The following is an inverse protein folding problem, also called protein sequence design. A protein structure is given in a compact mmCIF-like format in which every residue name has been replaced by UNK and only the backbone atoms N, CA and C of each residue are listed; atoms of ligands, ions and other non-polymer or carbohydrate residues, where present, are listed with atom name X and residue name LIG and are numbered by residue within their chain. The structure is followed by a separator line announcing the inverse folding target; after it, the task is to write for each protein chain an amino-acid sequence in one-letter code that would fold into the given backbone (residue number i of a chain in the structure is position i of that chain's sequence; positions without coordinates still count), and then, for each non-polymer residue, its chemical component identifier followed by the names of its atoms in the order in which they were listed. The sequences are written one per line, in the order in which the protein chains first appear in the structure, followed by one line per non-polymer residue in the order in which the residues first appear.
data_IF_002804077755
#
_entry.id   IF_002804077755
#
_cell.length_a   1.000
_cell.length_b   1.000
_cell.length_c   1.000
_cell.angle_alpha   90.00
_cell.angle_beta   90.00
_cell.angle_gamma   90.00
#
_symmetry.space_group_name_H-M   'P 1'
#
loop_
_entity.id
_entity.type
_entity.pdbx_description
1 polymer ?
#
# COMPACT_ATOMS: atom_id res chain seq x y z
N UNK A 1 24.97 46.72 33.66
CA UNK A 1 25.25 45.52 31.88
C UNK A 1 26.58 46.24 31.47
N UNK A 2 27.56 45.18 31.23
CA UNK A 2 28.74 45.80 30.32
C UNK A 2 28.19 45.66 28.55
N UNK A 3 28.52 46.06 27.65
CA UNK A 3 29.10 45.69 26.17
C UNK A 3 29.36 44.60 26.08
N UNK A 4 29.94 43.77 26.51
CA UNK A 4 30.21 42.46 26.67
C UNK A 4 29.04 41.45 27.05
N UNK A 5 28.25 42.11 28.20
CA UNK A 5 27.21 40.75 28.73
C UNK A 5 26.10 40.99 27.12
N UNK A 6 25.80 42.06 26.53
CA UNK A 6 24.70 42.52 25.65
C UNK A 6 25.49 40.99 24.32
N UNK A 7 26.36 41.52 24.28
CA UNK A 7 26.88 40.83 22.78
C UNK A 7 26.80 38.92 23.16
N UNK A 8 27.53 38.75 24.58
CA UNK A 8 27.36 37.30 25.02
C UNK A 8 26.02 37.11 25.06
N UNK A 9 24.66 37.37 25.85
CA UNK A 9 23.51 36.74 25.93
C UNK A 9 22.61 37.17 24.37
N UNK A 10 23.09 37.87 23.64
CA UNK A 10 22.34 37.57 21.50
C UNK A 10 22.79 36.58 21.11
N UNK A 11 24.43 36.18 21.52
CA UNK A 11 25.07 35.39 20.54
C UNK A 11 24.55 34.01 21.77
N UNK A 12 23.92 34.00 23.26
CA UNK A 12 23.40 32.44 23.98
C UNK A 12 21.92 32.32 23.18
N UNK A 13 21.16 33.61 23.07
CA UNK A 13 20.19 33.49 22.25
C UNK A 13 20.28 33.01 21.02
N UNK A 14 21.14 33.44 19.68
CA UNK A 14 20.67 32.84 18.71
C UNK A 14 21.32 31.50 18.83
N UNK A 15 22.21 30.93 19.86
CA UNK A 15 22.51 29.33 19.86
C UNK A 15 21.76 28.46 20.62
N UNK A 16 20.86 29.11 21.02
CA UNK A 16 19.37 28.11 21.90
C UNK A 16 18.67 28.10 20.51
N UNK A 17 18.07 29.13 19.73
CA UNK A 17 17.33 29.09 18.59
C UNK A 17 18.03 27.92 17.13
N UNK A 18 19.20 28.19 16.57
CA UNK A 18 19.78 27.55 16.46
C UNK A 18 19.50 25.43 17.17
N UNK A 19 20.29 25.53 17.88
CA UNK A 19 20.38 24.02 18.41
C UNK A 19 18.55 23.51 18.38
N UNK A 20 17.57 24.79 18.59
CA UNK A 20 16.25 23.93 18.54
C UNK A 20 15.85 24.01 17.07
N UNK A 21 16.33 24.95 15.67
CA UNK A 21 16.15 24.21 14.49
C UNK A 21 16.99 22.92 14.09
N UNK A 22 18.13 23.65 14.41
CA UNK A 22 18.91 21.67 14.19
C UNK A 22 17.90 20.91 15.07
N UNK A 23 17.47 20.52 16.48
CA UNK A 23 16.52 19.69 16.88
C UNK A 23 15.18 19.17 15.78
N UNK A 24 14.67 20.79 15.18
CA UNK A 24 13.45 20.49 14.38
C UNK A 24 13.90 19.82 13.28
N UNK A 25 15.06 19.78 12.49
CA UNK A 25 15.66 19.34 11.02
C UNK A 25 15.81 17.74 11.38
N UNK A 26 16.15 17.49 12.68
CA UNK A 26 16.58 16.25 12.68
C UNK A 26 15.62 15.30 13.00
N UNK A 27 14.21 15.92 13.48
CA UNK A 27 12.31 15.61 13.53
C UNK A 27 12.35 14.95 12.33
N UNK A 28 12.54 16.04 11.49
CA UNK A 28 11.93 15.91 10.11
C UNK A 28 12.39 15.09 9.04
N UNK A 29 13.95 15.26 9.20
CA UNK A 29 14.81 13.96 7.99
C UNK A 29 14.09 12.36 9.07
N UNK A 30 13.92 12.40 10.00
CA UNK A 30 13.92 10.70 10.67
C UNK A 30 12.26 10.52 10.36
N UNK A 31 11.65 11.52 9.87
CA UNK A 31 10.15 11.34 9.16
C UNK A 31 10.37 11.27 8.35
N UNK A 32 10.87 11.70 7.38
CA UNK A 32 11.10 11.86 5.77
C UNK A 32 12.01 10.43 5.34
N UNK A 33 13.17 9.90 6.57
CA UNK A 33 13.55 8.63 5.32
C UNK A 33 12.10 7.77 6.23
N UNK A 34 11.53 7.63 7.39
CA UNK A 34 10.86 6.73 7.58
C UNK A 34 9.32 6.75 6.46
N UNK A 35 9.40 7.33 6.01
CA UNK A 35 8.43 7.60 4.79
C UNK A 35 8.67 7.26 3.02
N UNK A 36 10.85 7.48 2.95
CA UNK A 36 11.36 6.81 2.23
C UNK A 36 11.02 5.67 1.92
N UNK A 37 11.43 4.83 3.08
CA UNK A 37 11.46 3.64 3.67
C UNK A 37 9.74 2.80 3.24
N UNK A 38 8.47 3.59 3.52
CA UNK A 38 7.54 3.20 3.37
C UNK A 38 7.06 3.28 1.93
N UNK A 39 7.41 4.28 1.42
CA UNK A 39 7.24 4.24 -0.28
C UNK A 39 7.91 3.46 -1.17
N UNK A 40 9.32 2.78 -0.67
CA UNK A 40 10.03 1.80 -1.36
C UNK A 40 9.36 0.78 -1.17
N UNK A 41 8.90 0.39 0.25
CA UNK A 41 8.36 -1.45 0.33
C UNK A 41 7.02 -0.92 -0.32
N UNK A 42 5.79 -0.20 -0.06
CA UNK A 42 4.90 -0.26 -1.27
C UNK A 42 5.43 -0.09 -3.06
N UNK A 43 6.01 0.35 -3.68
CA UNK A 43 6.61 0.05 -5.15
C UNK A 43 7.30 -0.96 -5.17
N UNK A 44 7.66 -1.71 -4.13
CA UNK A 44 8.38 -3.63 -4.07
C UNK A 44 6.67 -4.44 -4.31
N UNK A 45 6.25 -4.42 -3.52
CA UNK A 45 4.84 -5.10 -3.42
C UNK A 45 4.06 -4.59 -5.11
N UNK A 46 4.21 -3.62 -5.69
CA UNK A 46 3.56 -2.95 -7.07
C UNK A 46 4.40 -3.64 -8.04
N UNK A 47 5.37 -3.85 -7.95
CA UNK A 47 6.40 -4.32 -9.18
C UNK A 47 6.15 -5.93 -8.79
N UNK A 48 6.19 -6.28 -7.80
CA UNK A 48 6.26 -7.50 -7.65
C UNK A 48 4.48 -8.25 -8.55
N UNK A 49 3.25 -7.55 -8.13
CA UNK A 49 2.03 -7.76 -8.96
C UNK A 49 2.08 -7.32 -10.11
N UNK A 50 2.75 -6.37 -10.77
CA UNK A 50 3.05 -6.21 -11.99
C UNK A 50 3.98 -7.16 -12.91
N UNK A 51 4.79 -7.88 -12.22
CA UNK A 51 5.67 -9.11 -12.82
C UNK A 51 4.54 -10.21 -12.41
N UNK A 52 3.70 -10.40 -11.76
CA UNK A 52 2.58 -11.61 -11.86
C UNK A 52 2.12 -11.21 -13.04
N UNK A 53 1.62 -9.74 -13.40
CA UNK A 53 0.77 -9.46 -14.76
C UNK A 53 1.58 -10.12 -15.96
N UNK A 54 2.44 -9.82 -15.97
CA UNK A 54 3.27 -9.77 -17.33
C UNK A 54 3.41 -11.56 -17.40
N UNK A 55 3.49 -12.63 -16.31
CA UNK A 55 3.60 -13.63 -16.34
C UNK A 55 1.88 -14.12 -16.89
N UNK A 56 0.80 -13.54 -16.68
CA UNK A 56 -0.48 -14.46 -16.66
C UNK A 56 -0.43 -15.42 -18.29
N UNK A 57 -1.06 -16.21 -18.87
CA UNK A 57 -1.54 -16.19 -19.80
C UNK A 57 -2.61 -15.02 -20.61
N UNK A 58 -2.65 -15.32 -21.73
CA UNK A 58 -3.55 -14.28 -22.73
C UNK A 58 -5.01 -14.49 -21.93
N UNK A 59 -5.31 -14.92 -21.96
CA UNK A 59 -7.01 -14.83 -20.96
C UNK A 59 -7.14 -14.42 -19.20
N UNK A 60 -6.01 -14.66 -18.71
CA UNK A 60 -5.76 -14.58 -17.64
C UNK A 60 -5.72 -13.65 -17.30
N UNK A 61 -6.44 -13.04 -15.52
CA UNK A 61 -6.79 -12.06 -15.21
C UNK A 61 -5.77 -12.27 -13.43
N UNK A 62 -5.62 -10.94 -13.06
CA UNK A 62 -5.32 -10.17 -11.90
C UNK A 62 -6.57 -10.17 -10.92
N UNK A 63 -6.97 -10.98 -9.76
CA UNK A 63 -7.88 -10.86 -9.22
C UNK A 63 -7.41 -10.35 -8.10
N UNK A 64 -7.73 -8.52 -8.01
CA UNK A 64 -7.33 -8.37 -6.12
C UNK A 64 -8.26 -8.41 -5.56
N UNK A 65 -8.00 -9.20 -4.34
CA UNK A 65 -9.16 -8.95 -3.11
C UNK A 65 -8.89 -8.50 -1.97
N UNK A 66 -9.86 -7.21 -1.48
CA UNK A 66 -9.80 -6.48 -0.52
C UNK A 66 -10.04 -7.53 1.01
N UNK A 67 -8.95 -7.80 1.22
CA UNK A 67 -8.44 -8.92 2.05
C UNK A 67 -9.60 -8.68 3.82
N UNK A 68 -9.50 -7.72 4.52
CA UNK A 68 -9.87 -6.73 5.65
C UNK A 68 -11.52 -6.79 4.65
N UNK A 69 -12.07 -6.02 4.05
CA UNK A 69 -13.57 -6.06 3.91
C UNK A 69 -14.03 -7.22 3.79
N UNK A 70 -13.49 -8.45 2.90
CA UNK A 70 -13.99 -9.49 3.19
C UNK A 70 -14.39 -10.36 4.25
N UNK A 71 -13.56 -10.24 5.05
CA UNK A 71 -13.50 -10.43 6.81
C UNK A 71 -14.53 -9.79 7.39
N UNK A 72 -14.17 -8.50 7.77
CA UNK A 72 -14.96 -7.71 8.89
C UNK A 72 -15.85 -6.73 8.57
N UNK A 73 -15.92 -6.73 6.84
CA UNK A 73 -17.07 -5.66 6.34
C UNK A 73 -18.43 -5.87 6.50
N UNK A 74 -19.44 -5.52 6.31
CA UNK A 74 -21.08 -5.71 6.15
C UNK A 74 -21.28 -6.48 5.42
N UNK A 75 -20.94 -7.16 4.30
CA UNK A 75 -20.97 -7.66 3.48
C UNK A 75 -20.29 -9.49 3.64
N UNK A 76 -19.27 -9.08 4.85
CA UNK A 76 -18.41 -10.49 4.65
C UNK A 76 -18.52 -12.04 3.97
N UNK A 77 -17.98 -12.34 3.17
CA UNK A 77 -17.64 -13.64 2.02
C UNK A 77 -16.85 -14.77 3.16
N UNK A 78 -16.05 -14.07 3.73
CA UNK A 78 -15.34 -15.00 4.68
C UNK A 78 -15.49 -14.87 6.57
N UNK A 79 -14.71 -15.73 7.23
CA UNK A 79 -15.16 -15.85 8.41
C UNK A 79 -13.35 -15.22 9.04
N UNK A 80 -12.49 -15.57 8.32
CA UNK A 80 -11.65 -15.36 8.54
C UNK A 80 -10.33 -15.23 7.49
N UNK A 81 -8.94 -15.27 7.57
CA UNK A 81 -8.06 -15.72 6.58
C UNK A 81 -7.22 -16.71 6.00
N UNK A 82 -7.80 -17.76 6.84
CA UNK A 82 -7.80 -19.32 6.13
C UNK A 82 -9.00 -19.39 5.51
N UNK A 83 -9.97 -19.56 5.67
CA UNK A 83 -11.35 -19.44 4.57
C UNK A 83 -11.43 -18.55 3.23
N UNK A 84 -10.78 -16.97 3.47
CA UNK A 84 -10.74 -16.50 2.39
C UNK A 84 -9.68 -16.92 1.56
N UNK A 85 -8.86 -17.02 1.62
CA UNK A 85 -7.29 -18.24 1.16
C UNK A 85 -8.03 -19.76 0.48
N UNK A 86 -8.71 -20.48 0.90
CA UNK A 86 -9.39 -21.70 0.59
C UNK A 86 -10.14 -20.66 -0.73
N UNK A 87 -10.90 -20.08 -0.40
CA UNK A 87 -11.77 -19.48 -1.51
C UNK A 87 -11.00 -19.01 -2.67
N UNK A 88 -10.05 -18.33 -2.56
CA UNK A 88 -9.27 -18.04 -3.58
C UNK A 88 -8.64 -18.94 -4.33
N UNK A 89 -8.21 -20.00 -3.38
CA UNK A 89 -7.84 -21.20 -4.06
C UNK A 89 -8.44 -22.44 -4.58
N UNK A 90 -9.95 -22.12 -4.53
CA UNK A 90 -11.38 -22.50 -4.63
C UNK A 90 -11.32 -22.30 -6.16
N UNK A 91 -11.82 -20.48 -6.65
CA UNK A 91 -11.89 -19.53 -7.83
C UNK A 91 -10.21 -20.27 -8.33
N UNK A 92 -9.10 -20.14 -8.32
CA UNK A 92 -8.02 -20.90 -9.41
C UNK A 92 -8.19 -22.17 -9.62
N UNK A 93 -8.82 -23.04 -9.19
CA UNK A 93 -9.03 -24.21 -8.95
C UNK A 93 -9.99 -24.31 -10.48
N UNK A 94 -11.11 -23.57 -10.04
CA UNK A 94 -12.18 -23.17 -11.55
C UNK A 94 -11.58 -22.18 -12.83
N UNK A 95 -10.23 -21.20 -12.61
CA UNK A 95 -10.10 -20.39 -13.11
C UNK A 95 -8.08 -20.67 -13.18
N UNK A 96 -7.79 -21.69 -13.78
CA UNK A 96 -6.46 -21.80 -13.26
C UNK A 96 -5.43 -20.62 -14.66
N UNK A 97 -6.00 -19.96 -15.50
CA UNK A 97 -5.44 -18.87 -16.24
C UNK A 97 -5.27 -17.75 -15.56
N UNK A 98 -5.42 -17.43 -14.19
CA UNK A 98 -6.24 -16.00 -13.20
C UNK A 98 -4.51 -15.95 -12.43
N UNK A 99 -4.69 -15.51 -11.89
CA UNK A 99 -3.70 -14.51 -10.38
C UNK A 99 -4.54 -14.45 -8.78
N UNK A 100 -4.73 -14.70 -8.74
CA UNK A 100 -5.65 -14.16 -7.47
C UNK A 100 -3.99 -13.36 -6.30
N UNK A 101 -4.70 -11.97 -6.01
CA UNK A 101 -3.53 -11.25 -5.04
C UNK A 101 -4.98 -10.39 -4.04
N UNK A 102 -4.51 -11.43 -2.74
CA UNK A 102 -5.17 -11.38 -1.29
C UNK A 102 -4.50 -9.74 -0.76
N UNK A 103 -5.18 -8.24 -0.88
CA UNK A 103 -4.25 -7.40 0.15
C UNK A 103 -5.05 -7.09 1.27
N UNK A 104 -4.05 -7.15 2.57
CA UNK A 104 -4.61 -6.65 3.77
C UNK A 104 -3.91 -5.74 4.05
N UNK A 105 -4.75 -4.67 4.51
CA UNK A 105 -4.06 -3.57 5.54
C UNK A 105 -3.21 -4.31 7.07
N UNK A 106 -1.90 -3.65 6.89
CA UNK A 106 -1.22 -4.31 8.21
C UNK A 106 -0.51 -3.41 9.14
N UNK A 107 0.70 -3.68 9.84
CA UNK A 107 1.46 -2.83 10.40
C UNK A 107 2.80 -3.25 9.73
N UNK A 108 2.97 -4.10 8.99
CA UNK A 108 4.28 -4.33 8.15
C UNK A 108 4.23 -4.81 6.98
N UNK A 109 4.69 -4.32 5.98
CA UNK A 109 4.88 -4.63 4.48
C UNK A 109 5.48 -6.08 4.53
N UNK A 110 4.58 -6.94 4.23
CA UNK A 110 5.11 -8.27 3.49
C UNK A 110 4.21 -8.89 2.68
N UNK A 111 4.68 -9.74 1.66
CA UNK A 111 4.20 -10.65 0.50
C UNK A 111 4.66 -12.04 0.72
N UNK A 112 3.31 -12.98 0.70
CA UNK A 112 3.75 -14.90 0.64
C UNK A 112 2.94 -14.72 -0.90
N UNK A 113 4.00 -15.91 -1.42
CA UNK A 113 3.12 -16.61 -2.63
C UNK A 113 3.34 -17.91 -2.77
N UNK A 114 2.34 -18.37 -2.97
CA UNK A 114 1.88 -19.84 -2.82
C UNK A 114 1.34 -20.24 -4.42
N UNK A 115 2.51 -20.51 -5.44
CA UNK A 115 2.08 -20.71 -6.81
C UNK A 115 1.18 -19.21 -7.49
N UNK A 116 0.00 -19.41 -8.21
CA UNK A 116 -1.06 -18.27 -8.40
C UNK A 116 -1.72 -17.36 -7.40
N UNK A 117 -1.06 -17.65 -6.22
CA UNK A 117 -1.66 -16.74 -5.16
C UNK A 117 -0.75 -16.10 -4.45
N UNK A 118 -0.96 -14.51 -4.09
CA UNK A 118 -0.25 -13.91 -3.47
C UNK A 118 -1.08 -13.68 -2.38
N UNK A 119 -0.55 -13.35 -1.10
CA UNK A 119 -1.02 -12.34 0.23
C UNK A 119 -0.45 -11.80 0.27
N UNK A 120 -0.62 -10.32 0.42
CA UNK A 120 0.15 -9.12 0.71
C UNK A 120 -0.52 -8.12 2.20
N UNK A 121 0.53 -7.38 2.65
CA UNK A 121 0.34 -6.19 3.64
C UNK A 121 0.83 -5.41 2.95
N UNK A 122 0.09 -3.72 3.09
CA UNK A 122 0.61 -2.77 2.90
C UNK A 122 1.19 -1.86 3.41
N UNK A 123 1.48 -2.20 4.94
CA UNK A 123 1.79 -1.73 6.27
C UNK A 123 1.24 -0.07 6.87
N UNK A 124 0.04 -0.25 5.97
CA UNK A 124 -1.35 0.31 6.91
C UNK A 124 -1.18 1.36 7.75
N UNK A 125 -0.48 2.77 7.56
CA UNK A 125 -1.60 3.92 7.48
C UNK A 125 -1.23 4.86 6.28
N UNK A 126 -2.63 6.13 6.32
CA UNK A 126 -2.39 7.15 5.78
C UNK A 126 -2.40 6.90 4.07
N UNK A 127 -1.53 7.35 3.06
CA UNK A 127 -0.95 6.91 2.21
C UNK A 127 -0.94 5.15 1.64
N UNK A 128 -0.66 4.71 2.88
CA UNK A 128 -0.15 3.42 2.45
C UNK A 128 -1.73 2.29 2.89
N UNK A 129 -3.02 2.69 2.97
CA UNK A 129 -3.71 1.77 2.41
C UNK A 129 -4.34 1.46 1.72
N UNK A 130 -4.56 -0.50 1.67
CA UNK A 130 -4.96 -1.09 0.78
C UNK A 130 -5.59 -1.16 -0.25
N UNK A 131 -6.91 0.07 -0.41
CA UNK A 131 -7.59 0.86 -0.65
C UNK A 131 -6.79 1.73 -1.78
N UNK A 132 -5.79 2.69 -1.28
CA UNK A 132 -5.32 3.46 -2.05
C UNK A 132 -3.62 2.62 -2.77
N UNK A 133 -3.55 1.66 -2.42
CA UNK A 133 -2.52 0.58 -3.04
C UNK A 133 -2.70 0.59 -4.08
N UNK A 134 -4.42 -0.47 -3.85
CA UNK A 134 -5.01 -1.06 -5.31
C UNK A 134 -5.20 -0.16 -6.35
N UNK A 135 -6.08 0.99 -5.76
CA UNK A 135 -5.84 2.24 -6.59
C UNK A 135 -4.98 2.78 -7.77
N UNK A 136 -3.76 3.18 -7.00
CA UNK A 136 -2.23 3.28 -7.56
C UNK A 136 -1.75 2.24 -8.35
N UNK A 137 -2.24 1.42 -8.09
CA UNK A 137 -1.63 -0.41 -8.92
C UNK A 137 -2.72 -0.23 -9.73
N UNK A 138 -4.03 0.07 -10.11
CA UNK A 138 -4.91 -0.14 -11.03
C UNK A 138 -4.96 1.55 -12.02
N UNK A 139 -4.58 2.50 -11.86
CA UNK A 139 -3.53 3.88 -12.50
C UNK A 139 -2.65 3.13 -13.56
N UNK A 140 -1.64 2.34 -12.74
CA UNK A 140 -0.36 2.06 -13.73
C UNK A 140 -0.95 0.69 -14.76
N UNK A 141 -1.25 -0.08 -14.40
CA UNK A 141 -2.36 -0.78 -15.13
C UNK A 141 -2.77 -0.20 -16.08
N UNK A 142 -3.59 0.50 -15.82
CA UNK A 142 -3.94 1.61 -17.02
C UNK A 142 -3.56 1.80 -18.08
N UNK A 143 -1.97 2.92 -17.37
CA UNK A 143 -1.04 3.15 -17.97
C UNK A 143 -0.78 2.48 -19.60
N UNK A 144 0.00 1.95 -18.76
CA UNK A 144 0.47 0.14 -19.40
C UNK A 144 -0.81 -0.50 -20.54
N UNK A 145 -2.34 0.06 -20.57
CA UNK A 145 -3.04 -0.83 -21.36
C UNK A 145 -3.22 -1.56 -20.94
N UNK A 146 -3.05 -2.24 -19.42
CA UNK A 146 -3.61 -3.61 -19.13
C UNK A 146 -4.61 -4.02 -18.47
N UNK A 147 -5.72 -2.46 -17.85
CA UNK A 147 -6.49 -2.21 -17.07
C UNK A 147 -7.94 -3.22 -17.19
N UNK A 148 -8.20 -4.08 -18.15
CA UNK A 148 -8.98 -4.97 -18.01
C UNK A 148 -8.66 -6.05 -17.72
N UNK A 149 -7.01 -6.44 -17.65
CA UNK A 149 -6.95 -7.51 -17.00
C UNK A 149 -6.97 -7.53 -15.52
N UNK A 150 -7.26 -6.16 -14.85
CA UNK A 150 -7.37 -6.63 -13.63
C UNK A 150 -8.68 -6.45 -13.07
N UNK A 151 -8.71 -7.27 -12.50
CA UNK A 151 -10.79 -7.82 -11.28
C UNK A 151 -10.50 -7.15 -9.97
N UNK A 152 -11.09 -6.08 -9.05
CA UNK A 152 -11.40 -5.48 -8.06
C UNK A 152 -12.22 -6.12 -7.23
N UNK A 153 -12.49 -6.88 -6.28
CA UNK A 153 -12.78 -7.80 -5.59
C UNK A 153 -13.46 -6.75 -4.00
N UNK A 154 -13.90 -5.96 -4.02
CA UNK A 154 -14.64 -5.48 -2.48
C UNK A 154 -16.06 -5.63 -2.41
N UNK A 155 -16.62 -4.99 -1.02
CA UNK A 155 -17.71 -4.88 -0.83
C UNK A 155 -18.06 -3.47 -0.23
N UNK A 156 -16.91 -2.46 -0.25
CA UNK A 156 -16.68 -1.25 -0.15
C UNK A 156 -17.39 -0.51 -1.00
N UNK A 157 -18.50 0.15 -0.78
CA UNK A 157 -19.24 1.16 -2.37
C UNK A 157 -18.29 2.19 -2.61
N UNK A 158 -17.42 2.54 -1.68
CA UNK A 158 -16.97 4.13 -2.13
C UNK A 158 -15.45 3.42 -2.38
N UNK A 159 -15.04 2.65 -2.39
CA UNK A 159 -13.69 2.13 -2.97
C UNK A 159 -13.78 1.51 -4.43
N UNK A 160 -15.20 0.94 -4.47
CA UNK A 160 -15.67 0.74 -5.78
C UNK A 160 -15.67 1.89 -6.35
N UNK A 161 -16.27 2.64 -5.82
CA UNK A 161 -16.82 3.88 -7.22
C UNK A 161 -15.36 4.27 -7.51
N UNK A 162 -14.49 4.15 -6.45
CA UNK A 162 -13.10 4.63 -7.03
C UNK A 162 -12.47 3.68 -8.56
N UNK A 163 -12.46 2.38 -7.81
CA UNK A 163 -11.90 1.45 -9.05
C UNK A 163 -12.38 1.71 -10.43
N UNK A 164 -14.36 2.27 -10.76
CA UNK A 164 -14.89 2.01 -11.33
C UNK A 164 -13.92 3.74 -12.28
N UNK A 165 -14.02 4.43 -11.71
CA UNK A 165 -13.11 5.81 -11.89
C UNK A 165 -11.70 5.73 -12.92
N UNK A 166 -11.02 4.90 -12.12
CA UNK A 166 -9.79 4.38 -13.00
C UNK A 166 -10.38 3.65 -13.88
N UNK A 167 -11.10 2.74 -14.11
CA UNK A 167 -11.31 1.85 -15.33
C UNK A 167 -12.02 2.98 -16.99
N UNK A 168 -12.62 3.91 -16.81
CA UNK A 168 -13.06 4.77 -17.38
C UNK A 168 -11.97 5.70 -18.11
#
# INVERSE_FOLDING_TARGET
MSSQDIIISSRMIHLRELKAEVARFKEENASLKSEVESLKAHFDLALLAERDLENLPPQGRIVIIDGWNMILGSNRTARDRSELVEQAEAHLKEHPEDFVWIVFDGHDVSSKVNGRLRVSYTGGKGLHRADKFVCDYLRMARWIGKAERVEVRTSDKDFLKQVEKIRR
#
